data_IF_021230340002
#
_entry.id   IF_021230340002
#
_cell.length_a   1.000
_cell.length_b   1.000
_cell.length_c   1.000
_cell.angle_alpha   90.00
_cell.angle_beta   90.00
_cell.angle_gamma   90.00
#
_symmetry.space_group_name_H-M   'P 1'
#
loop_
_entity.id
_entity.type
_entity.pdbx_description
1 polymer ?
#
# COMPACT_ATOMS: atom_id res chain seq x y z
N UNK A 1 -20.90 46.91 -18.00
CA UNK A 1 -21.11 45.38 -18.70
C UNK A 1 -19.95 44.42 -17.78
N UNK A 2 -21.31 44.05 -17.29
CA UNK A 2 -20.15 42.52 -16.60
C UNK A 2 -19.04 41.80 -17.06
N UNK A 3 -18.28 41.45 -16.13
CA UNK A 3 -17.18 40.03 -15.96
C UNK A 3 -17.67 39.29 -16.28
N UNK A 4 -17.83 38.44 -17.58
CA UNK A 4 -17.41 36.80 -17.43
C UNK A 4 -16.80 36.07 -16.11
N UNK A 5 -17.19 35.50 -15.63
CA UNK A 5 -16.08 34.49 -14.66
C UNK A 5 -15.66 33.32 -15.47
N UNK A 6 -15.10 33.16 -15.77
CA UNK A 6 -14.46 31.90 -16.15
C UNK A 6 -14.23 31.07 -15.26
N UNK A 7 -15.33 30.10 -15.31
CA UNK A 7 -15.04 28.69 -14.61
C UNK A 7 -13.91 27.78 -15.09
N UNK A 8 -12.86 27.72 -14.66
CA UNK A 8 -11.92 26.87 -14.92
C UNK A 8 -11.86 25.46 -13.86
N UNK A 9 -12.28 24.58 -14.01
CA UNK A 9 -11.92 22.90 -13.80
C UNK A 9 -12.85 21.92 -14.10
N UNK A 10 -13.30 21.38 -15.67
CA UNK A 10 -13.30 20.12 -15.73
C UNK A 10 -12.40 19.18 -15.81
N UNK A 11 -12.12 18.93 -14.41
CA UNK A 11 -11.56 17.85 -14.34
C UNK A 11 -11.97 16.77 -13.15
N UNK A 12 -13.31 16.14 -13.61
CA UNK A 12 -13.95 15.16 -12.07
C UNK A 12 -12.81 14.71 -11.17
N UNK A 13 -12.80 15.24 -10.05
CA UNK A 13 -11.66 14.54 -8.85
C UNK A 13 -11.89 13.02 -8.96
N UNK A 14 -10.46 12.54 -9.32
CA UNK A 14 -9.95 11.01 -9.55
C UNK A 14 -10.59 10.49 -8.36
N UNK A 15 -11.00 9.49 -8.49
CA UNK A 15 -12.43 8.74 -7.70
C UNK A 15 -11.12 8.32 -6.55
N UNK A 16 -11.29 9.27 -5.05
CA UNK A 16 -10.02 8.76 -3.80
C UNK A 16 -10.67 7.30 -3.50
N UNK A 17 -9.40 6.03 -3.84
CA UNK A 17 -9.68 4.70 -3.29
C UNK A 17 -10.31 5.28 -2.08
N UNK A 18 -10.98 4.15 -1.60
CA UNK A 18 -11.85 4.04 0.24
C UNK A 18 -10.07 3.69 0.69
N UNK A 19 -10.11 3.66 1.81
CA UNK A 19 -9.12 3.14 2.88
C UNK A 19 -9.54 1.34 2.78
N UNK A 20 -10.59 0.86 2.85
CA UNK A 20 -10.67 -0.40 2.73
C UNK A 20 -10.48 -0.94 1.20
N UNK A 21 -10.48 -0.06 -0.12
CA UNK A 21 -10.18 -0.59 -1.14
C UNK A 21 -8.95 -1.00 -1.44
N UNK A 22 -8.30 0.09 -1.11
CA UNK A 22 -6.52 -0.05 -0.97
C UNK A 22 -5.89 -0.88 0.23
N UNK A 23 -6.50 -1.57 0.89
CA UNK A 23 -6.38 -2.71 1.69
C UNK A 23 -6.80 -3.66 1.54
N UNK A 24 -7.63 -3.75 0.59
CA UNK A 24 -7.79 -5.34 -0.27
C UNK A 24 -6.95 -5.51 -0.94
N UNK A 25 -6.91 -4.70 -1.74
CA UNK A 25 -5.67 -4.81 -2.86
C UNK A 25 -3.90 -5.13 -2.48
N UNK A 26 -3.99 -3.98 -1.74
CA UNK A 26 -2.41 -4.11 -0.85
C UNK A 26 -2.14 -5.41 -0.58
N UNK A 27 -3.00 -6.00 0.14
CA UNK A 27 -3.11 -7.65 0.70
C UNK A 27 -3.21 -8.61 -0.22
N UNK A 28 -4.31 -8.49 -1.18
CA UNK A 28 -4.22 -9.58 -2.46
C UNK A 28 -2.77 -9.21 -3.91
N UNK A 29 -2.12 -7.86 -3.45
CA UNK A 29 -0.65 -7.87 -4.23
C UNK A 29 0.48 -8.93 -3.14
N UNK A 30 0.35 -8.40 -1.76
CA UNK A 30 1.44 -8.84 -0.94
C UNK A 30 1.29 -10.49 -1.24
N UNK A 31 -0.08 -10.92 -1.16
CA UNK A 31 -0.08 -12.49 -1.14
C UNK A 31 0.55 -13.11 -2.34
N UNK A 32 0.07 -12.28 -3.30
CA UNK A 32 0.62 -12.97 -4.47
C UNK A 32 1.98 -12.38 -5.14
N UNK A 33 2.72 -11.68 -4.44
CA UNK A 33 4.35 -11.91 -4.41
C UNK A 33 4.91 -13.15 -3.21
N UNK A 34 4.05 -13.21 -2.15
CA UNK A 34 5.02 -13.89 -1.29
C UNK A 34 4.73 -15.54 -1.82
N UNK A 35 3.37 -15.71 -2.48
CA UNK A 35 3.02 -17.03 -3.18
C UNK A 35 3.89 -17.18 -4.30
N UNK A 36 4.83 -16.53 -4.90
CA UNK A 36 6.37 -16.23 -5.84
C UNK A 36 4.86 -16.36 -7.03
N UNK A 37 3.90 -16.05 -7.31
CA UNK A 37 2.74 -15.91 -8.47
C UNK A 37 3.13 -14.68 -9.33
N UNK A 38 3.50 -13.65 -8.45
CA UNK A 38 3.82 -12.30 -8.98
C UNK A 38 5.30 -11.46 -8.71
N UNK A 39 6.10 -11.17 -9.27
CA UNK A 39 7.09 -10.33 -9.21
C UNK A 39 6.91 -9.41 -8.71
N UNK A 40 8.06 -8.30 -7.90
CA UNK A 40 8.04 -7.13 -7.66
C UNK A 40 7.52 -6.14 -8.54
N UNK A 41 8.00 -6.15 -9.88
CA UNK A 41 8.28 -5.51 -10.79
C UNK A 41 6.23 -5.33 -11.19
N UNK A 42 5.73 -6.44 -11.11
CA UNK A 42 4.06 -6.81 -11.47
C UNK A 42 3.53 -6.06 -10.60
N UNK A 43 3.97 -6.50 -9.45
CA UNK A 43 3.28 -5.38 -8.27
C UNK A 43 3.27 -4.32 -8.26
N UNK A 44 3.94 -3.83 -8.45
CA UNK A 44 4.45 -2.26 -9.04
C UNK A 44 3.23 -1.94 -10.24
N UNK A 45 3.33 -2.13 -10.94
CA UNK A 45 2.65 -2.46 -12.18
C UNK A 45 0.91 -1.98 -11.70
N UNK A 46 0.31 -3.25 -10.98
CA UNK A 46 -0.86 -3.65 -10.75
C UNK A 46 -1.03 -2.70 -9.70
N UNK A 47 -0.58 -2.31 -8.63
CA UNK A 47 -1.07 -1.48 -7.58
C UNK A 47 -0.23 0.30 -8.24
N UNK A 48 -0.01 0.48 -9.30
CA UNK A 48 -0.13 1.66 -10.33
C UNK A 48 -1.20 1.82 -11.30
N UNK A 49 -1.62 0.79 -11.65
CA UNK A 49 -2.75 0.92 -12.58
C UNK A 49 -4.59 1.20 -11.61
N UNK A 50 -4.38 0.36 -10.78
CA UNK A 50 -5.66 0.15 -9.65
C UNK A 50 -5.53 1.59 -8.93
N UNK A 51 -4.26 2.49 -8.37
CA UNK A 51 -4.37 3.15 -7.48
C UNK A 51 -4.14 4.82 -8.37
N UNK A 52 -3.82 4.36 -9.55
CA UNK A 52 -3.60 5.90 -9.99
C UNK A 52 -2.40 6.66 -9.19
N UNK A 53 -1.70 6.32 -8.06
CA UNK A 53 -0.24 7.03 -7.66
C UNK A 53 0.98 5.81 -7.96
N UNK A 54 1.82 6.29 -7.42
CA UNK A 54 3.27 5.21 -7.91
C UNK A 54 3.98 4.62 -6.59
N UNK A 55 2.68 3.36 -6.39
CA UNK A 55 3.18 2.64 -5.43
C UNK A 55 3.95 0.79 -6.13
N UNK A 56 5.18 0.98 -5.18
CA UNK A 56 5.90 0.00 -5.15
C UNK A 56 5.23 -1.19 -3.73
N UNK A 57 6.13 -2.39 -4.32
CA UNK A 57 5.71 -3.44 -3.10
C UNK A 57 6.11 -2.76 -1.80
N UNK A 58 7.24 -1.89 -1.59
CA UNK A 58 7.73 -1.67 -0.50
C UNK A 58 6.65 -0.39 0.01
N UNK A 59 6.05 0.49 -0.58
CA UNK A 59 5.07 1.59 -0.05
C UNK A 59 3.78 0.96 0.18
N UNK A 60 3.71 -0.58 -0.50
CA UNK A 60 2.08 -1.39 -0.12
C UNK A 60 2.67 -2.07 1.43
N UNK A 61 3.67 -2.30 1.27
CA UNK A 61 4.02 -3.02 2.84
C UNK A 61 3.69 -2.29 4.27
N UNK A 62 4.16 -0.77 3.47
CA UNK A 62 4.48 0.43 4.32
C UNK A 62 2.73 0.92 5.08
N UNK A 63 2.08 0.78 3.46
CA UNK A 63 0.68 1.34 3.65
C UNK A 63 -0.38 0.34 4.89
N UNK A 64 0.35 -1.16 4.36
CA UNK A 64 -0.89 -2.14 5.23
C UNK A 64 0.06 -2.12 6.78
N UNK A 65 1.30 -1.53 6.96
CA UNK A 65 1.56 -1.45 8.25
C UNK A 65 1.17 -0.16 9.14
N UNK A 66 0.42 0.84 8.13
CA UNK A 66 0.27 1.95 8.49
C UNK A 66 -1.30 2.44 9.87
N UNK A 67 -1.40 3.24 10.44
CA UNK A 67 -2.76 3.66 10.58
C UNK A 67 -4.13 3.61 9.92
N UNK A 68 -3.94 4.02 8.83
CA UNK A 68 -5.04 4.02 7.85
C UNK A 68 -5.63 2.73 7.51
N UNK A 69 -4.77 1.60 7.20
CA UNK A 69 -5.10 0.33 6.89
C UNK A 69 -5.63 -0.30 8.60
N UNK A 70 -4.87 -0.30 9.62
CA UNK A 70 -5.35 -0.83 10.70
C UNK A 70 -6.70 -0.41 10.62
N UNK A 71 -6.82 1.24 11.06
CA UNK A 71 -8.49 1.70 11.56
C UNK A 71 -9.35 1.02 10.32
N UNK A 72 -9.38 0.92 9.09
CA UNK A 72 -9.90 0.22 8.00
C UNK A 72 -10.68 -0.69 8.82
N UNK A 73 -9.77 -1.80 9.03
CA UNK A 73 -9.25 -3.19 9.18
C UNK A 73 -9.97 -3.12 10.71
N UNK A 74 -10.03 -2.33 11.32
CA UNK A 74 -10.57 -2.22 12.78
C UNK A 74 -11.97 -1.91 12.86
N UNK A 75 -12.74 -1.42 11.91
CA UNK A 75 -13.86 -0.74 11.26
C UNK A 75 -14.91 -2.04 10.85
N UNK A 76 -13.83 -3.06 10.44
CA UNK A 76 -14.73 -4.42 10.31
C UNK A 76 -15.59 -5.38 11.23
N UNK A 77 -16.97 -6.00 11.24
CA UNK A 77 -17.20 -6.66 11.81
C UNK A 77 -16.54 -7.53 12.21
N UNK A 78 -16.12 -8.61 13.35
CA UNK A 78 -15.22 -9.67 13.32
C UNK A 78 -15.60 -11.25 12.36
N UNK A 79 -16.77 -11.42 11.63
CA UNK A 79 -17.47 -12.19 10.61
C UNK A 79 -17.43 -11.41 8.92
N UNK A 80 -16.76 -10.34 9.11
CA UNK A 80 -16.74 -9.69 8.05
C UNK A 80 -16.07 -10.56 6.69
N UNK A 81 -16.61 -11.06 5.67
CA UNK A 81 -15.93 -11.38 4.52
C UNK A 81 -16.69 -10.56 3.53
N UNK A 82 -15.60 -10.70 2.37
CA UNK A 82 -15.79 -10.53 0.80
C UNK A 82 -15.41 -10.67 -0.46
N UNK A 83 -15.16 -11.16 -1.32
CA UNK A 83 -14.72 -12.11 -2.35
C UNK A 83 -14.13 -12.95 -2.29
N UNK A 84 -14.21 -13.77 -1.13
CA UNK A 84 -13.54 -14.53 -0.36
C UNK A 84 -11.88 -13.94 0.48
N UNK A 85 -11.82 -12.86 1.01
CA UNK A 85 -11.26 -12.47 1.59
C UNK A 85 -12.26 -12.12 3.00
N UNK A 86 -11.18 -12.79 4.28
CA UNK A 86 -11.68 -12.53 5.31
C UNK A 86 -11.45 -11.25 6.41
N UNK A 87 -11.34 -11.04 6.92
CA UNK A 87 -11.17 -9.88 8.23
C UNK A 87 -9.89 -10.24 8.89
N UNK A 88 -9.66 -11.79 9.07
CA UNK A 88 -8.36 -12.59 9.57
C UNK A 88 -7.27 -12.05 8.17
N UNK A 89 -7.76 -12.56 7.28
CA UNK A 89 -6.68 -12.50 5.66
C UNK A 89 -6.13 -11.46 5.99
N UNK A 90 -6.61 -10.02 6.11
CA UNK A 90 -6.49 -8.52 5.91
C UNK A 90 -5.43 -8.16 7.43
N UNK A 91 -5.71 -8.84 8.84
CA UNK A 91 -5.24 -8.58 9.66
C UNK A 91 -4.08 -9.42 9.94
N UNK A 92 -3.90 -10.72 9.07
CA UNK A 92 -2.72 -11.51 8.90
C UNK A 92 -1.49 -10.79 7.90
N UNK A 93 -2.09 -10.07 6.90
CA UNK A 93 -0.93 -9.18 5.50
C UNK A 93 -1.03 -7.73 6.40
N UNK A 94 -1.59 -7.26 7.29
CA UNK A 94 -1.11 -6.23 8.29
C UNK A 94 0.24 -6.46 8.80
N UNK A 95 0.27 -7.76 9.44
CA UNK A 95 0.92 -8.89 10.61
C UNK A 95 2.63 -8.48 10.02
N UNK A 96 2.29 -9.14 8.98
CA UNK A 96 3.29 -9.73 7.66
C UNK A 96 4.26 -8.31 7.37
N UNK A 97 3.08 -7.60 6.94
CA UNK A 97 4.01 -5.78 6.44
C UNK A 97 4.53 -5.56 7.44
N UNK A 98 3.90 -5.43 8.54
CA UNK A 98 4.78 -4.67 10.09
C UNK A 98 5.91 -5.46 10.28
N UNK A 99 5.76 -6.53 9.95
CA UNK A 99 7.22 -7.44 10.31
C UNK A 99 8.40 -7.53 9.48
N UNK A 100 7.86 -7.30 8.30
CA UNK A 100 8.72 -7.12 6.87
C UNK A 100 9.36 -5.77 7.25
N UNK A 101 8.55 -4.57 7.27
CA UNK A 101 9.14 -3.17 7.51
C UNK A 101 10.05 -3.10 8.99
N UNK A 102 9.43 -4.14 9.85
CA UNK A 102 10.18 -4.07 10.84
C UNK A 102 11.92 -4.00 10.81
N UNK A 103 12.08 -5.97 9.76
CA UNK A 103 13.27 -6.21 9.46
C UNK A 103 13.74 -6.00 8.41
N UNK A 104 13.37 -4.71 7.83
CA UNK A 104 14.24 -4.83 6.85
C UNK A 104 15.27 -3.83 7.40
N UNK A 105 15.07 -3.02 8.60
CA UNK A 105 16.37 -2.69 9.12
C UNK A 105 17.65 -3.57 9.80
N UNK A 106 18.73 -3.45 9.17
CA UNK A 106 19.99 -4.40 9.91
C UNK A 106 20.28 -4.74 11.17
N UNK A 107 19.26 -3.92 11.96
CA UNK A 107 19.20 -3.73 13.65
C UNK A 107 17.60 -4.45 14.13
N UNK A 108 17.18 -4.67 13.43
CA UNK A 108 15.69 -4.75 13.90
C UNK A 108 14.48 -3.83 14.23
N UNK A 109 14.72 -2.81 14.59
CA UNK A 109 14.32 -1.24 14.79
C UNK A 109 13.06 -1.03 13.61
N UNK A 110 11.71 -0.70 13.87
CA UNK A 110 10.53 -0.55 12.62
C UNK A 110 10.80 0.83 12.39
N UNK A 111 11.19 0.65 10.98
CA UNK A 111 11.73 2.28 10.19
C UNK A 111 10.20 2.85 10.12
N UNK A 112 10.15 4.26 10.00
CA UNK A 112 9.21 4.84 9.22
C UNK A 112 9.51 4.87 7.50
N UNK A 113 8.10 4.59 6.37
CA UNK A 113 7.99 4.77 5.34
C UNK A 113 9.61 5.15 4.74
N UNK A 114 9.55 6.57 5.26
CA UNK A 114 11.06 7.53 4.78
C UNK A 114 12.42 6.86 5.00
N UNK A 115 12.48 6.45 5.78
CA UNK A 115 13.51 5.69 6.05
C UNK A 115 14.04 4.60 5.49
N UNK A 116 12.53 3.40 5.48
CA UNK A 116 13.32 2.49 5.13
C UNK A 116 13.51 2.53 3.63
N UNK A 117 12.97 3.24 3.10
CA UNK A 117 13.48 3.95 1.27
C UNK A 117 14.27 4.40 1.66
N UNK A 118 15.05 5.20 2.20
CA UNK A 118 16.65 5.22 1.90
C UNK A 118 17.23 4.14 2.52
N UNK A 119 16.61 3.34 3.48
CA UNK A 119 17.91 1.84 3.18
C UNK A 119 17.76 1.10 2.05
N UNK A 120 17.28 0.54 1.43
CA UNK A 120 16.59 0.00 -0.06
C UNK A 120 17.92 0.88 -1.09
N UNK A 121 17.26 2.45 -1.11
CA UNK A 121 18.65 2.87 -1.99
C UNK A 121 19.80 2.89 -1.40
N UNK A 122 20.20 2.95 -0.68
CA UNK A 122 21.53 2.86 -0.12
C UNK A 122 22.37 1.59 -0.42
N UNK A 123 21.64 0.66 -0.70
CA UNK A 123 22.05 -1.07 -1.40
C UNK A 123 22.50 -0.70 -2.52
N UNK A 124 22.23 0.31 -3.43
CA UNK A 124 22.33 -0.23 -5.30
C UNK A 124 23.73 0.66 -5.35
N UNK A 125 24.60 1.06 -3.83
CA UNK A 125 25.72 1.96 -4.56
C UNK A 125 27.02 1.52 -3.34
N UNK A 126 27.18 -0.03 -3.45
CA UNK A 126 28.19 -0.92 -2.90
C UNK A 126 28.76 -1.89 -4.03
N UNK A 127 28.87 -1.62 -5.55
CA UNK A 127 29.85 -2.26 -6.15
C UNK A 127 31.01 -1.53 -6.97
N UNK A 128 31.49 -1.30 -6.03
CA UNK A 128 33.23 -1.15 -6.20
C UNK A 128 34.50 -0.96 -5.15
#
# INVERSE_FOLDING_TARGET
>A
MPAMKRDHNLTPPKKKLSPLVKVKLASVVLAAVLADRMTEEDAGRVLRDATGTQWSLLTCMQYLSGKEALGAIAALPNDWTEDGMTKEALEHATKVAAFAVANAHPKGTPLCASDLAKEYRGKETIEE
#
